data_IF_088981553455
#
_entry.id   IF_088981553455
#
_cell.length_a   1.000
_cell.length_b   1.000
_cell.length_c   1.000
_cell.angle_alpha   90.00
_cell.angle_beta   90.00
_cell.angle_gamma   90.00
#
_symmetry.space_group_name_H-M   'P 1'
#
loop_
_entity.id
_entity.type
_entity.pdbx_description
1 polymer ?
#
# COMPACT_ATOMS: atom_id res chain seq x y z
N UNK A 1 -13.19 12.57 -31.27
CA UNK A 1 -13.07 10.97 -30.80
C UNK A 1 -11.26 11.24 -30.35
N UNK A 2 -11.42 10.99 -29.12
CA UNK A 2 -9.89 10.51 -28.83
C UNK A 2 -9.52 9.44 -28.84
N UNK A 3 -8.90 8.94 -29.42
CA UNK A 3 -8.00 7.50 -29.43
C UNK A 3 -8.14 7.06 -28.34
N UNK A 4 -8.64 5.73 -27.94
CA UNK A 4 -8.92 5.31 -26.48
C UNK A 4 -7.26 4.75 -26.61
N UNK A 5 -6.54 5.26 -25.68
CA UNK A 5 -5.15 4.75 -25.37
C UNK A 5 -5.08 3.19 -25.45
N UNK A 6 -3.74 2.37 -25.85
CA UNK A 6 -3.94 1.07 -26.07
C UNK A 6 -3.43 0.45 -24.44
N UNK A 7 -4.17 -0.66 -24.10
CA UNK A 7 -3.51 -1.12 -22.62
C UNK A 7 -2.15 -1.03 -22.14
N UNK A 8 -1.57 -1.20 -23.31
CA UNK A 8 0.01 -1.61 -23.06
C UNK A 8 0.56 -0.13 -22.81
N UNK A 9 0.26 0.83 -23.37
CA UNK A 9 0.70 2.46 -23.43
C UNK A 9 -0.09 3.05 -21.80
N UNK A 10 -0.77 2.34 -21.56
CA UNK A 10 -1.61 3.00 -20.05
C UNK A 10 -0.74 2.36 -19.25
N UNK A 11 0.00 1.00 -19.25
CA UNK A 11 1.02 0.56 -18.28
C UNK A 11 2.48 1.27 -18.67
N UNK A 12 2.93 1.26 -19.61
CA UNK A 12 4.17 2.22 -20.00
C UNK A 12 3.84 3.23 -19.08
N UNK A 13 2.82 4.24 -19.09
CA UNK A 13 2.67 5.06 -17.98
C UNK A 13 2.63 5.08 -16.65
N UNK A 14 2.32 3.62 -16.62
CA UNK A 14 2.05 3.68 -15.23
C UNK A 14 3.65 3.18 -14.35
N UNK A 15 4.18 2.46 -15.25
CA UNK A 15 5.74 2.19 -14.63
C UNK A 15 6.66 3.24 -14.70
N UNK A 16 6.80 3.90 -15.85
CA UNK A 16 7.44 5.37 -16.08
C UNK A 16 7.13 6.29 -14.66
N UNK A 17 5.61 6.48 -14.38
CA UNK A 17 5.10 7.16 -13.30
C UNK A 17 5.75 7.16 -11.85
N UNK A 18 5.83 5.57 -11.56
CA UNK A 18 6.44 4.83 -10.67
C UNK A 18 7.66 4.88 -10.34
N UNK A 19 8.61 4.47 -11.29
CA UNK A 19 9.93 5.12 -11.39
C UNK A 19 10.60 6.72 -11.11
N UNK A 20 9.66 7.18 -11.83
CA UNK A 20 10.09 9.10 -11.64
C UNK A 20 9.49 9.20 -9.97
N UNK A 21 8.84 8.86 -9.29
CA UNK A 21 8.29 8.66 -7.80
C UNK A 21 8.89 8.15 -6.79
N UNK A 22 8.98 7.05 -6.97
CA UNK A 22 9.66 6.06 -5.65
C UNK A 22 11.41 5.87 -6.56
N UNK A 23 11.67 6.19 -7.23
CA UNK A 23 13.18 6.09 -7.40
C UNK A 23 13.78 7.47 -8.13
N UNK A 24 13.32 8.23 -8.50
CA UNK A 24 13.40 9.58 -8.88
C UNK A 24 14.52 10.20 -9.61
N UNK A 25 14.07 8.63 -11.22
CA UNK A 25 15.02 8.96 -12.14
C UNK A 25 14.00 9.87 -13.41
N UNK A 26 14.65 10.22 -14.08
CA UNK A 26 13.91 10.95 -15.44
C UNK A 26 13.10 10.27 -16.49
N UNK A 27 12.25 10.32 -17.23
CA UNK A 27 11.71 9.60 -17.83
C UNK A 27 12.21 9.72 -19.12
N UNK A 28 13.07 9.98 -19.73
CA UNK A 28 14.31 9.56 -20.65
C UNK A 28 14.88 8.59 -20.19
N UNK A 29 15.50 8.14 -19.08
CA UNK A 29 16.12 7.10 -18.13
C UNK A 29 14.68 6.35 -17.88
N UNK A 30 13.58 6.13 -17.39
CA UNK A 30 12.67 5.54 -16.98
C UNK A 30 12.48 4.84 -18.37
N UNK A 31 12.07 5.07 -19.89
CA UNK A 31 11.23 4.73 -20.63
C UNK A 31 11.97 3.15 -21.33
N UNK A 32 13.28 3.42 -21.72
CA UNK A 32 13.88 1.93 -21.96
C UNK A 32 13.91 0.72 -20.99
N UNK A 33 13.35 0.83 -20.06
CA UNK A 33 13.39 0.01 -18.83
C UNK A 33 11.78 -0.52 -18.87
N UNK A 34 11.28 0.74 -18.88
CA UNK A 34 9.54 0.04 -19.33
C UNK A 34 9.44 -0.42 -20.64
N UNK A 35 9.76 -0.33 -21.83
CA UNK A 35 9.54 -0.80 -23.11
C UNK A 35 10.50 -2.53 -22.25
N UNK A 36 11.70 -2.40 -21.83
CA UNK A 36 11.95 -4.10 -21.44
C UNK A 36 11.25 -4.58 -20.63
N UNK A 37 10.16 -3.64 -19.50
CA UNK A 37 9.45 -4.74 -18.98
C UNK A 37 8.61 -5.26 -19.85
N UNK A 38 7.67 -4.59 -20.38
CA UNK A 38 6.28 -5.12 -21.73
C UNK A 38 7.12 -5.58 -22.78
N UNK A 39 8.22 -5.97 -22.99
CA UNK A 39 9.12 -6.71 -23.80
C UNK A 39 8.72 -7.95 -23.49
N UNK A 40 8.91 -8.12 -21.75
CA UNK A 40 9.70 -9.39 -21.63
C UNK A 40 8.23 -10.27 -21.36
N UNK A 41 7.04 -9.53 -21.15
CA UNK A 41 5.87 -10.10 -21.15
C UNK A 41 4.91 -10.54 -22.70
N UNK A 42 5.71 -9.87 -23.70
CA UNK A 42 5.34 -10.69 -24.88
C UNK A 42 4.30 -10.54 -25.60
N UNK A 43 2.61 -10.00 -25.10
CA UNK A 43 1.48 -9.67 -25.04
C UNK A 43 0.56 -10.71 -24.58
N UNK A 44 1.31 -11.04 -23.40
CA UNK A 44 0.60 -11.98 -22.22
C UNK A 44 0.00 -10.57 -21.03
N UNK A 45 -0.75 -10.99 -20.19
CA UNK A 45 -1.12 -10.24 -19.56
C UNK A 45 -1.58 -10.90 -17.87
N UNK A 46 -0.32 -10.41 -17.48
CA UNK A 46 0.52 -11.11 -16.28
C UNK A 46 -0.80 -10.41 -15.22
N UNK A 47 -1.10 -11.21 -14.09
CA UNK A 47 -2.26 -11.06 -12.72
C UNK A 47 -0.74 -9.98 -11.58
N UNK A 48 -1.02 -9.14 -11.37
CA UNK A 48 -0.41 -8.23 -10.58
C UNK A 48 -1.93 -8.16 -9.49
N UNK A 49 -1.25 -8.73 -8.58
CA UNK A 49 -2.40 -8.86 -7.28
C UNK A 49 -2.57 -7.21 -6.59
N UNK A 50 -3.45 -6.88 -6.46
CA UNK A 50 -3.21 -5.58 -5.63
C UNK A 50 -2.27 -5.48 -4.41
N UNK A 51 -1.63 -4.20 -4.40
CA UNK A 51 -0.76 -4.27 -3.88
C UNK A 51 -1.03 -4.37 -1.85
N UNK A 52 -0.73 -5.57 -1.34
CA UNK A 52 -0.84 -5.48 -0.27
C UNK A 52 -0.77 -4.22 0.80
N UNK A 53 -1.92 -3.79 1.55
CA UNK A 53 -1.27 -2.45 2.43
C UNK A 53 -0.48 -3.12 3.59
N UNK A 54 0.85 -2.73 2.92
CA UNK A 54 1.82 -2.83 3.89
C UNK A 54 1.62 -2.21 5.56
N UNK A 55 0.86 -2.90 6.63
CA UNK A 55 0.74 -2.28 7.72
C UNK A 55 1.86 -1.91 8.72
N UNK A 56 2.17 -0.76 8.98
CA UNK A 56 3.48 -0.29 10.06
C UNK A 56 2.85 -0.85 11.17
N UNK A 57 2.97 -2.50 11.31
CA UNK A 57 2.58 -2.97 12.76
C UNK A 57 3.36 -2.25 14.21
N UNK A 58 4.57 -1.75 14.24
CA UNK A 58 4.88 -0.73 14.76
C UNK A 58 4.56 0.56 15.15
N UNK A 59 4.02 1.15 13.99
CA UNK A 59 3.01 2.13 14.28
C UNK A 59 1.69 2.06 15.11
N UNK A 60 1.08 0.99 14.78
CA UNK A 60 -0.30 0.80 15.58
C UNK A 60 -0.09 0.52 16.79
N UNK A 61 0.92 -0.44 17.46
CA UNK A 61 1.34 -1.12 18.57
C UNK A 61 1.62 0.00 19.36
N UNK A 62 2.66 1.23 18.70
CA UNK A 62 2.72 2.41 19.28
C UNK A 62 1.61 3.58 20.08
N UNK A 63 0.59 3.44 18.94
CA UNK A 63 -0.41 3.90 19.36
C UNK A 63 -1.36 3.28 20.15
N UNK A 64 -1.19 1.98 20.21
CA UNK A 64 -2.09 0.96 21.19
C UNK A 64 -1.36 1.15 22.52
N UNK A 65 -0.08 1.47 22.38
CA UNK A 65 0.62 1.61 23.77
C UNK A 65 0.54 2.84 24.46
N UNK A 66 0.72 3.91 23.61
CA UNK A 66 0.41 5.62 24.15
C UNK A 66 -1.41 5.37 24.76
N UNK A 67 -1.61 4.31 24.63
CA UNK A 67 -3.59 4.61 25.04
C UNK A 67 -4.38 4.75 23.91
N UNK A 68 -4.45 5.42 22.38
CA UNK A 68 -5.22 5.88 21.72
C UNK A 68 -6.44 4.37 21.81
N UNK A 69 -7.16 5.18 21.60
CA UNK A 69 -8.76 4.70 22.04
C UNK A 69 -8.43 3.76 20.36
N UNK A 70 -8.94 2.18 20.75
CA UNK A 70 -8.77 1.20 19.43
C UNK A 70 -9.50 1.80 17.94
N UNK A 71 -10.79 2.39 18.65
CA UNK A 71 -11.34 3.09 17.24
C UNK A 71 -10.58 4.25 16.51
N UNK A 72 -10.02 5.03 16.89
CA UNK A 72 -9.17 6.15 16.41
C UNK A 72 -7.96 5.14 15.79
N UNK A 73 -7.10 4.82 16.30
CA UNK A 73 -6.30 3.83 15.53
C UNK A 73 -6.99 3.12 14.68
N UNK A 74 -7.91 2.06 14.36
CA UNK A 74 -8.33 1.61 13.33
C UNK A 74 -8.71 2.98 12.44
N UNK A 75 -9.26 3.68 12.54
CA UNK A 75 -9.86 5.01 11.90
C UNK A 75 -8.35 5.56 11.21
N UNK A 76 -7.46 6.01 11.87
CA UNK A 76 -5.84 6.42 11.63
C UNK A 76 -5.20 5.54 10.59
N UNK A 77 -5.14 4.30 10.80
CA UNK A 77 -4.37 3.56 9.80
C UNK A 77 -5.31 2.61 8.72
N UNK A 78 -6.79 3.38 8.59
CA UNK A 78 -7.64 2.44 7.50
C UNK A 78 -7.88 1.13 7.70
N UNK A 79 -7.97 0.60 8.50
CA UNK A 79 -8.43 -1.11 9.49
C UNK A 79 -9.44 -0.68 9.91
N UNK A 80 -10.36 -2.02 9.89
CA UNK A 80 -11.28 -2.46 10.24
C UNK A 80 -10.89 -2.75 11.95
N UNK A 81 -11.65 -2.54 13.26
CA UNK A 81 -11.72 -3.12 14.42
C UNK A 81 -11.50 -4.51 13.99
N UNK A 82 -12.08 -5.32 13.08
CA UNK A 82 -11.97 -6.76 13.14
C UNK A 82 -10.26 -7.21 12.26
N UNK A 83 -9.86 -6.43 11.53
CA UNK A 83 -8.64 -6.69 11.10
C UNK A 83 -7.76 -6.71 11.88
N UNK A 84 -7.75 -5.69 12.87
CA UNK A 84 -7.01 -4.82 14.04
C UNK A 84 -6.49 -6.17 15.32
N UNK A 85 -7.70 -6.73 15.22
CA UNK A 85 -7.95 -7.94 16.30
C UNK A 85 -7.05 -8.93 15.69
N UNK A 86 -7.10 -9.12 14.53
CA UNK A 86 -6.40 -10.33 14.03
C UNK A 86 -5.00 -10.05 14.10
N UNK A 87 -4.03 -8.76 13.78
CA UNK A 87 -2.95 -8.27 13.87
C UNK A 87 -2.25 -8.36 15.33
N UNK A 88 -3.13 -8.37 15.81
CA UNK A 88 -2.69 -8.56 17.47
C UNK A 88 -3.12 -9.90 18.05
N UNK A 89 -3.26 -10.67 18.12
CA UNK A 89 -4.17 -12.14 18.23
C UNK A 89 -3.72 -12.44 19.61
N UNK A 90 -2.81 -11.59 20.60
CA UNK A 90 -2.77 -11.33 21.78
C UNK A 90 -3.43 -10.53 22.78
N UNK A 91 -4.31 -9.88 22.26
CA UNK A 91 -4.93 -9.08 22.19
C UNK A 91 -4.45 -7.31 22.10
N UNK A 92 -5.15 -6.38 22.07
CA UNK A 92 -4.58 -4.92 22.23
C UNK A 92 -4.63 -4.63 23.70
N UNK A 93 -3.00 -3.82 23.73
CA UNK A 93 -2.82 -3.02 24.80
C UNK A 93 -3.91 -1.83 25.49
N UNK A 94 -4.88 -1.55 24.63
CA UNK A 94 -5.70 -0.34 25.02
C UNK A 94 -6.19 -0.67 26.31
N UNK A 95 -5.73 0.19 26.57
CA UNK A 95 -5.57 0.78 28.71
C UNK A 95 -6.26 -0.01 28.99
N UNK A 96 -6.20 -0.94 29.95
CA UNK A 96 -6.57 -1.24 31.20
C UNK A 96 -7.45 0.32 31.86
N UNK A 97 -8.44 0.42 31.75
CA UNK A 97 -9.33 1.75 32.93
C UNK A 97 -10.17 1.13 33.32
N UNK A 98 -10.58 -0.11 33.75
CA UNK A 98 -11.32 -0.42 34.49
C UNK A 98 -10.32 -1.19 36.09
N UNK A 99 -10.89 -0.46 36.99
CA UNK A 99 -10.33 -0.80 38.38
C UNK A 99 -9.07 0.18 38.67
N UNK A 100 -9.42 0.84 39.73
CA UNK A 100 -7.84 1.17 40.55
C UNK A 100 -7.90 2.99 40.83
N UNK A 101 -9.26 3.20 41.39
CA UNK A 101 -9.67 4.22 42.42
C UNK A 101 -10.99 4.45 43.21
#
# INVERSE_FOLDING_TARGET
MEKQKKPADQLRERIISAMQRDIGISRQLAAPFAESILGCFAGERPYFPARQRIHHLQAIESDLDAGVPVASVAAKHGLSRAHLYRLFPGGLKARSNRAGS
#
